data_IF_804419717817
#
_entry.id   IF_804419717817
#
_cell.length_a   1.000
_cell.length_b   1.000
_cell.length_c   1.000
_cell.angle_alpha   90.00
_cell.angle_beta   90.00
_cell.angle_gamma   90.00
#
_symmetry.space_group_name_H-M   'P 1'
#
loop_
_entity.id
_entity.type
_entity.pdbx_description
1 polymer ?
#
# COMPACT_ATOMS: atom_id res chain seq x y z
N UNK A 1 -11.79 -1.41 0.33
CA UNK A 1 -11.95 -1.55 -0.78
C UNK A 1 -11.64 -0.46 -1.48
N UNK A 2 -11.11 0.08 -2.74
CA UNK A 2 -10.86 1.39 -3.63
C UNK A 2 -10.83 1.55 -4.56
N UNK A 3 -11.88 1.81 -5.42
CA UNK A 3 -11.68 2.08 -7.07
C UNK A 3 -10.67 3.05 -7.75
N UNK A 4 -9.78 2.21 -8.55
CA UNK A 4 -9.04 3.56 -9.09
C UNK A 4 -8.76 3.38 -10.87
N UNK A 5 -8.26 3.90 -11.52
CA UNK A 5 -8.64 4.31 -12.81
C UNK A 5 -7.29 5.05 -13.34
N UNK A 6 -6.12 4.48 -13.82
CA UNK A 6 -5.25 4.90 -14.65
C UNK A 6 -5.20 5.26 -16.21
N UNK A 7 -5.23 6.80 -16.31
CA UNK A 7 -5.52 6.54 -17.54
C UNK A 7 -4.69 7.07 -18.83
N UNK A 8 -3.39 6.81 -18.30
CA UNK A 8 -2.13 6.96 -19.18
C UNK A 8 -0.96 6.56 -18.54
N UNK A 9 -0.03 5.68 -19.16
CA UNK A 9 1.26 5.53 -18.63
C UNK A 9 1.80 6.46 -18.04
N UNK A 10 1.88 8.06 -18.00
CA UNK A 10 2.91 8.91 -17.48
C UNK A 10 1.86 9.66 -16.49
N UNK A 11 0.95 8.55 -15.98
CA UNK A 11 -0.38 9.26 -14.76
C UNK A 11 -0.24 8.17 -13.19
N UNK A 12 0.90 8.88 -12.40
CA UNK A 12 0.85 8.30 -11.03
C UNK A 12 -0.40 8.43 -10.48
N UNK A 13 -1.19 7.91 -9.97
CA UNK A 13 -2.27 7.64 -9.10
C UNK A 13 -1.94 7.67 -7.62
N UNK A 14 -1.65 8.42 -6.85
CA UNK A 14 -1.75 7.98 -5.18
C UNK A 14 -3.11 7.65 -5.23
N UNK A 15 -3.33 6.83 -4.36
CA UNK A 15 -4.37 5.97 -3.17
C UNK A 15 -3.87 6.35 -1.91
N UNK A 16 -4.00 7.91 -1.37
CA UNK A 16 -3.98 7.46 0.01
C UNK A 16 -4.69 6.34 1.20
N UNK A 17 -4.32 5.63 1.69
CA UNK A 17 -5.48 5.22 2.06
C UNK A 17 -5.20 5.63 3.99
N UNK A 18 -5.96 6.10 4.82
CA UNK A 18 -6.24 6.23 5.72
C UNK A 18 -6.27 5.11 7.01
N UNK A 19 -5.23 4.20 6.91
CA UNK A 19 -4.93 3.02 8.17
C UNK A 19 -4.88 3.81 9.53
N UNK A 20 -5.28 4.33 10.62
CA UNK A 20 -4.66 3.93 11.86
C UNK A 20 -4.08 5.60 11.62
N UNK A 21 -4.91 6.53 12.31
CA UNK A 21 -4.44 7.70 13.20
C UNK A 21 -3.39 7.04 14.59
N UNK A 22 -2.42 7.37 14.69
CA UNK A 22 -1.56 7.56 16.09
C UNK A 22 -1.04 9.00 15.70
N UNK A 23 -1.77 10.38 15.81
CA UNK A 23 -1.84 11.02 15.86
C UNK A 23 -0.62 12.19 16.31
N UNK A 24 -0.46 11.44 17.61
CA UNK A 24 0.66 12.09 18.53
C UNK A 24 2.11 11.47 18.50
N UNK A 25 2.75 11.14 17.12
CA UNK A 25 4.15 10.53 17.35
C UNK A 25 4.75 10.85 15.66
N UNK A 26 3.75 11.45 15.15
CA UNK A 26 4.60 11.82 13.53
C UNK A 26 4.37 11.20 12.38
N UNK A 27 2.74 10.72 11.93
CA UNK A 27 2.53 10.48 10.86
C UNK A 27 3.17 9.06 10.38
N UNK A 28 1.83 7.99 10.44
CA UNK A 28 1.99 6.47 9.39
C UNK A 28 1.08 6.93 8.42
N UNK A 29 1.78 7.82 7.12
CA UNK A 29 0.76 7.53 5.93
C UNK A 29 1.43 6.53 5.39
N UNK A 30 0.26 5.52 4.89
CA UNK A 30 0.37 4.08 4.26
C UNK A 30 -0.13 5.37 2.36
N UNK A 31 0.58 4.93 1.63
CA UNK A 31 0.23 5.26 0.24
C UNK A 31 0.35 4.18 -0.98
N UNK A 32 -0.40 3.88 -1.23
CA UNK A 32 -0.52 3.27 -2.84
C UNK A 32 -0.51 4.17 -3.64
N UNK A 33 0.70 3.74 -4.68
CA UNK A 33 1.03 4.18 -6.02
C UNK A 33 1.03 3.11 -6.94
N UNK A 34 0.14 3.83 -8.09
CA UNK A 34 -0.17 3.06 -9.48
C UNK A 34 1.00 3.64 -10.64
N UNK A 35 1.84 2.70 -10.86
CA UNK A 35 2.93 3.20 -11.51
C UNK A 35 2.86 2.48 -13.15
N UNK A 36 2.57 3.24 -14.06
CA UNK A 36 2.08 2.79 -15.43
C UNK A 36 3.23 2.43 -16.22
N UNK A 37 4.12 2.90 -15.97
CA UNK A 37 5.75 2.74 -17.15
C UNK A 37 5.86 2.10 -16.72
N UNK A 38 6.09 1.35 -15.33
CA UNK A 38 6.44 0.44 -14.85
C UNK A 38 5.29 -1.01 -14.26
N UNK A 39 4.28 -1.14 -14.97
CA UNK A 39 4.00 -1.59 -14.63
C UNK A 39 3.46 -2.36 -12.95
N UNK A 40 3.69 -1.40 -12.14
CA UNK A 40 3.66 -1.94 -11.09
C UNK A 40 2.77 -0.94 -9.88
N UNK A 41 2.34 -2.28 -8.80
CA UNK A 41 1.64 -0.68 -7.83
C UNK A 41 2.66 -0.86 -6.81
N UNK A 42 2.80 0.07 -6.11
CA UNK A 42 4.07 0.33 -5.24
C UNK A 42 3.18 0.87 -3.80
N UNK A 43 3.59 0.45 -2.89
CA UNK A 43 3.25 0.48 -1.21
C UNK A 43 4.20 1.22 -0.49
N UNK A 44 4.09 2.68 -0.08
CA UNK A 44 5.19 3.28 0.70
C UNK A 44 4.58 3.28 2.27
N UNK A 45 5.58 3.16 2.96
CA UNK A 45 5.29 2.92 4.30
C UNK A 45 6.41 3.39 5.17
N UNK A 46 6.25 3.98 6.53
CA UNK A 46 7.08 3.97 7.31
C UNK A 46 7.75 3.02 8.20
N UNK A 47 8.84 2.44 8.31
CA UNK A 47 9.43 1.28 9.61
C UNK A 47 10.65 2.19 10.07
N UNK A 48 10.14 2.34 11.74
CA UNK A 48 11.72 3.08 12.15
C UNK A 48 11.68 4.08 11.60
N UNK A 49 11.37 4.95 11.16
CA UNK A 49 11.57 6.60 11.24
C UNK A 49 12.10 6.23 9.72
N UNK A 50 12.49 5.08 8.69
CA UNK A 50 13.10 5.27 7.25
C UNK A 50 11.63 4.79 6.68
N UNK A 51 11.45 5.75 5.42
CA UNK A 51 10.69 5.11 4.14
C UNK A 51 10.85 4.28 3.56
N UNK A 52 9.95 3.06 3.42
CA UNK A 52 10.38 2.20 2.68
C UNK A 52 9.57 1.67 1.31
N UNK A 53 9.54 1.45 0.76
CA UNK A 53 8.59 1.33 -0.89
C UNK A 53 8.79 -0.63 -1.20
N UNK A 54 7.43 -1.16 -1.16
CA UNK A 54 7.64 -2.69 -2.07
C UNK A 54 6.81 -2.64 -3.13
N UNK A 55 7.21 -3.10 -4.34
CA UNK A 55 6.53 -2.88 -5.82
C UNK A 55 6.07 -4.21 -6.11
N UNK A 56 4.56 -4.22 -5.99
CA UNK A 56 4.10 -5.30 -6.56
C UNK A 56 3.53 -5.03 -8.44
N UNK A 57 3.76 -6.71 -9.00
CA UNK A 57 4.06 -6.40 -10.34
C UNK A 57 2.69 -6.38 -10.74
N UNK A 58 1.84 -5.32 -11.39
CA UNK A 58 0.61 -5.07 -11.37
C UNK A 58 0.32 -3.74 -12.82
N UNK A 59 0.05 -4.09 -14.12
CA UNK A 59 -0.62 -3.28 -14.93
C UNK A 59 -2.12 -2.79 -14.24
N UNK A 60 -2.37 -1.18 -14.16
CA UNK A 60 -3.20 -1.15 -14.20
C UNK A 60 -3.22 0.21 -15.28
N UNK A 61 -2.30 0.33 -16.30
CA UNK A 61 -2.49 1.62 -16.63
C UNK A 61 -3.28 1.23 -18.23
N UNK A 62 -4.82 0.84 -17.84
CA UNK A 62 -5.39 0.07 -19.40
C UNK A 62 -6.84 1.78 -19.72
N UNK A 63 -6.90 2.30 -18.82
CA UNK A 63 -7.92 3.53 -18.61
C UNK A 63 -9.41 2.80 -18.11
N UNK A 64 -9.00 1.66 -17.29
CA UNK A 64 -10.34 1.00 -16.98
C UNK A 64 -10.86 1.40 -15.53
N UNK A 65 -11.40 1.50 -14.86
CA UNK A 65 -11.63 1.41 -13.10
C UNK A 65 -11.65 0.09 -13.07
N UNK A 66 -10.64 -0.34 -11.69
CA UNK A 66 -10.30 -1.44 -10.75
C UNK A 66 -10.53 -1.50 -9.35
N UNK A 67 -10.92 -2.53 -9.09
CA UNK A 67 -11.24 -2.84 -7.21
C UNK A 67 -10.10 -2.89 -6.94
N UNK A 68 -9.21 -2.33 -5.85
CA UNK A 68 -8.44 -2.82 -5.43
C UNK A 68 -8.50 -3.07 -3.74
N UNK A 69 -7.84 -4.03 -3.10
CA UNK A 69 -7.43 -4.12 -1.82
C UNK A 69 -6.58 -4.76 -1.52
N UNK A 70 -5.76 -4.13 -0.61
CA UNK A 70 -4.33 -4.20 0.25
C UNK A 70 -4.28 -4.98 1.53
N UNK A 71 -4.14 -5.71 1.92
CA UNK A 71 -3.88 -6.52 3.12
C UNK A 71 -1.99 -6.36 3.53
N UNK A 72 -2.06 -6.16 4.12
CA UNK A 72 -0.84 -5.65 5.12
C UNK A 72 -0.14 -6.76 6.23
N UNK A 73 0.44 -7.56 6.14
CA UNK A 73 0.83 -8.66 7.02
C UNK A 73 2.28 -8.55 7.84
N UNK A 74 2.92 -8.82 8.90
CA UNK A 74 4.25 -8.68 9.67
C UNK A 74 5.30 -9.41 8.31
N UNK A 75 4.61 -10.20 7.79
CA UNK A 75 5.58 -10.71 6.84
C UNK A 75 5.28 -10.90 5.13
N UNK A 76 4.16 -10.44 4.87
CA UNK A 76 3.60 -10.90 3.51
C UNK A 76 2.72 -9.23 3.44
N UNK A 77 3.23 -8.52 1.94
CA UNK A 77 1.55 -8.06 1.71
C UNK A 77 0.95 -8.74 0.31
N UNK A 78 -0.40 -8.39 0.75
CA UNK A 78 -1.23 -9.29 -0.20
C UNK A 78 -2.03 -8.49 -0.91
N UNK A 79 -2.06 -7.76 -2.34
CA UNK A 79 -2.84 -7.35 -3.03
C UNK A 79 -3.76 -8.15 -3.93
N UNK A 80 -5.19 -7.33 -3.96
CA UNK A 80 -5.94 -8.37 -4.40
C UNK A 80 -6.28 -7.37 -5.54
N UNK A 81 -6.47 -7.20 -7.18
CA UNK A 81 -7.58 -6.23 -8.44
C UNK A 81 -8.15 -7.08 -8.92
N UNK A 82 -9.32 -6.49 -8.93
CA UNK A 82 -10.26 -7.26 -9.84
C UNK A 82 -10.75 -9.15 -9.55
N UNK A 83 -10.51 -9.56 -8.01
CA UNK A 83 -10.30 -10.74 -7.74
C UNK A 83 -8.62 -11.64 -8.13
N UNK A 84 -8.22 -10.91 -8.89
CA UNK A 84 -6.90 -11.82 -9.04
C UNK A 84 -5.97 -11.27 -7.72
N UNK A 85 -5.04 -12.26 -7.43
CA UNK A 85 -3.77 -12.12 -6.51
C UNK A 85 -2.92 -11.96 -6.80
N UNK A 86 -1.80 -11.28 -6.45
CA UNK A 86 -0.13 -11.19 -6.07
C UNK A 86 -0.11 -11.15 -4.71
N UNK A 87 0.73 -11.74 -4.23
CA UNK A 87 1.59 -11.57 -2.98
C UNK A 87 3.11 -11.31 -3.09
N UNK A 88 3.51 -10.45 -2.05
CA UNK A 88 4.56 -10.30 -2.48
C UNK A 88 5.23 -10.87 -0.49
N UNK A 89 6.34 -10.87 -0.08
CA UNK A 89 7.03 -11.14 0.69
C UNK A 89 7.01 -9.16 1.37
N UNK A 90 7.18 -8.68 2.78
CA UNK A 90 7.97 -7.83 3.25
C UNK A 90 9.27 -7.84 2.83
N UNK A 91 10.38 -6.65 2.68
CA UNK A 91 11.56 -6.52 2.95
C UNK A 91 12.29 -6.88 4.43
N UNK A 92 11.25 -6.60 5.61
CA UNK A 92 11.05 -6.49 6.82
C UNK A 92 9.82 -6.60 7.74
N UNK A 93 10.24 -7.33 8.88
CA UNK A 93 8.61 -7.65 9.70
C UNK A 93 8.09 -6.28 9.95
N UNK A 94 6.87 -6.29 9.30
CA UNK A 94 6.09 -4.98 9.95
C UNK A 94 5.14 -5.15 11.14
N UNK A 95 5.91 -4.73 11.91
CA UNK A 95 5.59 -4.69 13.60
C UNK A 95 4.21 -3.54 13.68
N UNK A 96 2.93 -3.91 13.63
CA UNK A 96 1.87 -3.34 13.73
C UNK A 96 1.86 -3.10 15.44
N UNK A 97 1.86 -2.13 16.08
CA UNK A 97 1.53 -1.61 17.22
C UNK A 97 0.43 -2.47 18.03
N UNK A 98 0.27 -3.40 18.81
CA UNK A 98 -0.72 -4.17 19.50
C UNK A 98 -1.91 -3.43 19.94
N UNK A 99 -3.38 -3.02 19.32
CA UNK A 99 -3.87 -1.75 20.27
C UNK A 99 -4.33 -2.34 21.56
N UNK A 100 -3.61 -3.16 22.10
CA UNK A 100 -3.33 -3.33 23.92
C UNK A 100 -2.14 -3.23 24.87
N UNK A 101 -1.75 -2.65 24.02
CA UNK A 101 0.11 -2.52 24.29
C UNK A 101 -0.36 -0.91 25.07
N UNK A 102 -0.33 -0.80 26.69
CA UNK A 102 -0.44 0.25 27.81
C UNK A 102 0.29 1.23 27.06
N UNK A 103 1.60 1.12 26.71
CA UNK A 103 2.79 2.41 26.05
C UNK A 103 2.15 2.84 25.05
N UNK A 104 1.45 3.08 24.05
CA UNK A 104 1.12 3.14 23.14
C UNK A 104 -0.14 4.96 23.72
N UNK A 105 -0.60 5.32 25.03
CA UNK A 105 -1.62 6.13 25.39
C UNK A 105 -0.27 7.06 25.71
#
# INVERSE_FOLDING_TARGET
MFKCKSPSLDYAQSMVTNMGKDLERGISYLELESSGLRDEIRYHYIHNGKPRTEALPYRMADGQWHKVALSVSASHLMLHVDCNRTTVANQEEILFPRTDDPSAA
#
